data_IF_970669356123
#
_entry.id   IF_970669356123
#
_cell.length_a   1.000
_cell.length_b   1.000
_cell.length_c   1.000
_cell.angle_alpha   90.00
_cell.angle_beta   90.00
_cell.angle_gamma   90.00
#
_symmetry.space_group_name_H-M   'P 1'
#
loop_
_entity.id
_entity.type
_entity.pdbx_description
1 polymer ?
#
# COMPACT_ATOMS: atom_id res chain seq x y z
N UNK A 1 -24.15 10.12 18.91
CA UNK A 1 -23.98 9.47 19.50
C UNK A 1 -24.78 7.73 19.43
N UNK A 2 -25.84 8.14 19.58
CA UNK A 2 -26.64 6.85 19.54
C UNK A 2 -27.00 6.15 18.54
N UNK A 3 -27.02 6.84 17.23
CA UNK A 3 -27.13 6.41 15.63
C UNK A 3 -25.73 6.23 15.06
N UNK A 4 -24.60 6.02 15.56
CA UNK A 4 -23.64 5.46 15.14
C UNK A 4 -23.27 4.75 15.62
N UNK A 5 -23.51 3.69 17.36
CA UNK A 5 -23.18 2.65 17.92
C UNK A 5 -24.37 1.97 17.27
N UNK A 6 -25.90 2.12 17.16
CA UNK A 6 -26.56 0.86 16.21
C UNK A 6 -25.86 0.38 15.08
N UNK A 7 -24.96 1.26 14.70
CA UNK A 7 -24.23 0.69 13.44
C UNK A 7 -23.34 -0.03 13.04
N UNK A 8 -22.79 -0.76 14.58
CA UNK A 8 -21.51 -1.30 15.48
C UNK A 8 -22.33 -2.46 16.05
N UNK A 9 -22.71 -3.35 15.32
CA UNK A 9 -23.24 -4.54 15.69
C UNK A 9 -22.36 -5.63 15.66
N UNK A 10 -22.47 -6.80 16.35
CA UNK A 10 -21.66 -7.93 16.18
C UNK A 10 -21.65 -8.35 14.51
N UNK A 11 -23.23 -8.78 14.39
CA UNK A 11 -23.20 -9.16 12.92
C UNK A 11 -22.84 -8.19 11.82
N UNK A 12 -22.71 -6.89 11.96
CA UNK A 12 -21.62 -5.84 11.48
C UNK A 12 -20.25 -6.03 11.62
N UNK A 13 -19.63 -6.28 12.63
CA UNK A 13 -18.45 -6.76 12.35
C UNK A 13 -17.56 -8.09 12.30
N UNK A 14 -18.92 -8.94 12.19
CA UNK A 14 -18.48 -10.49 11.55
C UNK A 14 -18.28 -10.31 9.86
N UNK A 15 -19.54 -9.33 9.09
CA UNK A 15 -19.86 -8.98 7.72
C UNK A 15 -18.24 -8.22 7.50
N UNK A 16 -18.01 -7.37 8.37
CA UNK A 16 -16.53 -6.60 7.84
C UNK A 16 -15.67 -7.66 8.38
N UNK A 17 -15.46 -8.85 8.43
CA UNK A 17 -14.31 -9.25 8.93
C UNK A 17 -14.19 -10.60 7.63
N UNK A 18 -15.56 -10.93 7.21
CA UNK A 18 -16.07 -11.89 6.22
C UNK A 18 -15.33 -11.42 5.27
N UNK A 19 -15.50 -10.07 4.92
CA UNK A 19 -15.20 -9.38 3.61
C UNK A 19 -13.85 -8.92 3.33
N UNK A 20 -12.89 -8.80 4.64
CA UNK A 20 -11.89 -8.62 4.85
C UNK A 20 -10.57 -10.12 4.41
N UNK A 21 -11.30 -11.25 4.77
CA UNK A 21 -11.00 -12.55 4.73
C UNK A 21 -11.45 -12.88 3.13
N UNK A 22 -12.14 -12.50 2.72
CA UNK A 22 -12.22 -12.61 1.31
C UNK A 22 -11.68 -11.90 0.20
N UNK A 23 -11.28 -10.20 0.59
CA UNK A 23 -9.85 -9.61 -0.11
C UNK A 23 -8.36 -10.23 0.38
N UNK A 24 -8.64 -11.22 -0.75
CA UNK A 24 -6.74 -12.14 -0.86
C UNK A 24 -6.01 -10.77 -1.41
N UNK A 25 -6.49 -9.90 -2.15
CA UNK A 25 -5.40 -8.76 -2.72
C UNK A 25 -4.75 -8.01 -1.46
N UNK A 26 -5.39 -7.42 -0.94
CA UNK A 26 -4.59 -7.12 0.14
C UNK A 26 -3.96 -7.72 1.38
N UNK A 27 -3.67 -9.34 0.74
CA UNK A 27 -3.19 -9.86 1.97
C UNK A 27 -1.58 -10.52 1.34
N UNK A 28 -1.84 -10.21 -0.25
CA UNK A 28 -0.33 -10.86 -0.94
C UNK A 28 0.82 -10.57 -0.25
N UNK A 29 1.31 -11.15 0.04
CA UNK A 29 3.04 -11.09 0.29
C UNK A 29 3.85 -11.27 -0.92
N UNK A 30 5.04 -11.14 -0.90
CA UNK A 30 6.41 -11.38 -2.48
C UNK A 30 7.45 -11.61 -1.34
N UNK A 31 7.80 -12.78 -1.72
CA UNK A 31 9.56 -12.84 -1.09
C UNK A 31 10.23 -12.64 -2.62
N UNK A 32 10.74 -12.05 -2.47
CA UNK A 32 11.86 -11.47 -3.39
C UNK A 32 13.45 -10.80 -3.09
N UNK A 33 14.29 -11.07 -3.77
CA UNK A 33 15.81 -10.71 -4.11
C UNK A 33 16.16 -9.13 -4.90
N UNK A 34 16.87 -8.18 -4.36
CA UNK A 34 17.14 -7.63 -5.06
C UNK A 34 18.77 -7.32 -5.14
N UNK A 35 19.11 -6.45 -6.39
CA UNK A 35 20.15 -5.86 -6.92
C UNK A 35 20.36 -4.19 -6.71
N UNK A 36 20.96 -3.36 -5.73
CA UNK A 36 21.10 -2.28 -5.78
C UNK A 36 22.45 -1.66 -6.34
N UNK A 37 22.28 -1.35 -7.40
CA UNK A 37 23.05 0.08 -8.60
C UNK A 37 23.33 1.29 -8.59
N UNK A 38 24.31 2.18 -8.61
CA UNK A 38 24.84 3.55 -8.33
C UNK A 38 24.14 4.55 -9.68
N UNK A 39 24.10 3.99 -10.89
CA UNK A 39 23.48 4.25 -12.05
C UNK A 39 22.81 3.19 -12.72
N UNK A 40 22.00 3.79 -13.57
CA UNK A 40 20.84 2.97 -14.93
C UNK A 40 21.88 1.92 -15.57
N UNK A 41 22.80 2.39 -15.53
CA UNK A 41 23.85 1.68 -16.57
C UNK A 41 24.30 0.75 -16.59
N UNK A 42 24.29 0.36 -15.18
CA UNK A 42 24.35 -0.12 -14.66
C UNK A 42 24.07 -1.50 -14.29
N UNK A 43 22.48 -0.98 -13.62
CA UNK A 43 21.08 -1.52 -13.81
C UNK A 43 21.14 -2.57 -15.41
N UNK A 44 21.03 -1.62 -15.93
CA UNK A 44 20.99 -2.44 -17.55
C UNK A 44 22.27 -3.17 -17.78
N UNK A 45 23.27 -3.42 -17.46
CA UNK A 45 24.29 -4.50 -17.80
C UNK A 45 23.98 -5.40 -16.77
N UNK A 46 23.47 -5.49 -15.43
CA UNK A 46 22.88 -6.03 -14.86
C UNK A 46 22.05 -7.11 -15.68
N UNK A 47 20.54 -6.59 -15.87
CA UNK A 47 19.45 -7.36 -16.51
C UNK A 47 20.14 -7.80 -17.42
N UNK A 48 20.92 -7.20 -18.83
CA UNK A 48 21.36 -8.05 -19.48
C UNK A 48 22.09 -9.30 -19.46
N UNK A 49 22.96 -9.13 -18.70
CA UNK A 49 23.74 -10.10 -17.32
C UNK A 49 22.80 -11.66 -17.25
N UNK A 50 22.19 -11.36 -17.19
CA UNK A 50 20.60 -12.30 -16.34
C UNK A 50 19.81 -12.29 -17.40
N UNK A 51 19.46 -11.92 -18.52
CA UNK A 51 19.16 -12.22 -19.91
C UNK A 51 20.43 -13.24 -20.27
N UNK A 52 20.55 -12.97 -20.71
CA UNK A 52 22.34 -14.04 -20.74
C UNK A 52 22.70 -15.27 -19.93
N UNK A 53 22.03 -15.52 -18.90
CA UNK A 53 21.71 -16.35 -18.26
C UNK A 53 22.38 -16.38 -16.68
N UNK A 54 22.73 -15.60 -16.42
CA UNK A 54 23.88 -15.39 -15.38
C UNK A 54 23.18 -15.61 -13.79
N UNK A 55 23.68 -15.93 -13.17
CA UNK A 55 23.02 -16.19 -11.72
C UNK A 55 22.99 -14.85 -10.93
N UNK A 56 21.40 -14.94 -10.74
CA UNK A 56 20.80 -13.34 -10.08
C UNK A 56 21.55 -13.49 -8.57
N UNK A 57 22.21 -14.23 -7.74
CA UNK A 57 22.48 -13.85 -6.50
C UNK A 57 24.01 -13.75 -6.19
N UNK A 58 25.03 -14.71 -7.59
CA UNK A 58 25.94 -13.97 -7.61
C UNK A 58 26.63 -12.69 -8.05
N UNK A 59 25.76 -12.41 -9.47
CA UNK A 59 25.51 -10.88 -9.63
C UNK A 59 25.45 -9.87 -8.01
N UNK A 60 24.34 -10.13 -7.60
CA UNK A 60 23.75 -9.47 -6.26
C UNK A 60 25.07 -9.62 -5.52
N UNK A 61 25.91 -10.45 -5.24
CA UNK A 61 27.63 -10.49 -4.28
C UNK A 61 28.46 -8.99 -4.50
N UNK A 62 28.15 -9.76 -6.05
CA UNK A 62 29.99 -8.96 -6.82
C UNK A 62 29.31 -7.56 -6.76
N UNK A 63 27.90 -7.24 -7.22
CA UNK A 63 27.38 -5.80 -7.93
C UNK A 63 27.09 -4.43 -7.02
N UNK A 64 25.81 -5.54 -6.26
CA UNK A 64 24.88 -4.60 -5.25
C UNK A 64 25.70 -3.84 -4.03
N UNK A 65 25.45 -2.33 -4.21
CA UNK A 65 25.89 -1.48 -3.12
C UNK A 65 24.62 -1.94 -1.96
N UNK A 66 23.72 -2.75 -2.25
CA UNK A 66 22.81 -2.45 -0.92
C UNK A 66 23.63 -3.69 0.16
N UNK A 67 22.76 -3.36 1.32
CA UNK A 67 23.39 -4.22 2.48
C UNK A 67 22.79 -5.76 1.99
N UNK A 68 21.80 -5.83 1.43
CA UNK A 68 21.65 -7.73 1.31
C UNK A 68 22.27 -7.91 0.08
N UNK A 69 23.18 -7.32 -0.50
CA UNK A 69 24.20 -8.05 -1.61
C UNK A 69 25.00 -9.21 -1.29
N UNK A 70 25.75 -9.00 0.00
CA UNK A 70 26.16 -10.18 0.77
C UNK A 70 25.17 -11.73 0.54
N UNK A 71 24.17 -11.51 0.77
CA UNK A 71 23.41 -12.65 1.44
C UNK A 71 22.31 -12.92 -0.67
N UNK A 72 23.24 -12.40 -1.40
CA UNK A 72 22.60 -12.85 -2.75
C UNK A 72 21.30 -12.21 -2.88
N UNK A 73 21.53 -10.67 -2.74
CA UNK A 73 20.48 -9.30 -2.53
C UNK A 73 18.74 -10.35 -1.93
N UNK A 74 18.60 -11.44 -1.32
CA UNK A 74 17.55 -11.49 -0.85
C UNK A 74 16.96 -10.58 0.39
N UNK A 75 15.69 -10.40 0.32
CA UNK A 75 14.73 -9.04 1.06
C UNK A 75 14.05 -10.09 2.42
N UNK A 76 13.80 -11.57 2.15
CA UNK A 76 12.57 -11.65 2.65
C UNK A 76 11.12 -11.53 1.89
N UNK A 77 10.30 -12.04 2.73
CA UNK A 77 9.22 -11.88 2.39
C UNK A 77 8.26 -10.38 3.05
N UNK A 78 7.46 -9.50 1.88
CA UNK A 78 7.09 -9.21 2.36
C UNK A 78 5.92 -8.63 1.84
N UNK A 79 4.59 -7.69 2.84
CA UNK A 79 3.09 -7.32 2.30
C UNK A 79 3.76 -5.71 1.39
N UNK A 80 2.27 -5.47 1.25
CA UNK A 80 1.99 -3.86 1.11
C UNK A 80 2.22 -2.64 1.76
N UNK A 81 2.82 -1.67 1.74
CA UNK A 81 3.05 -0.75 2.64
C UNK A 81 4.29 -1.01 3.70
N UNK A 82 5.26 -2.02 3.11
CA UNK A 82 6.55 -2.13 3.79
C UNK A 82 8.13 -1.92 2.60
N UNK A 83 7.91 -1.30 1.76
CA UNK A 83 9.09 -1.13 0.52
C UNK A 83 8.96 0.26 0.14
N UNK A 84 9.58 1.08 -0.06
CA UNK A 84 9.16 2.46 -1.42
C UNK A 84 8.54 2.03 -1.75
N UNK A 85 7.52 3.18 -2.59
CA UNK A 85 5.98 3.12 -3.68
C UNK A 85 6.73 2.08 -4.88
N UNK A 86 7.93 2.55 -5.31
CA UNK A 86 8.07 2.66 -6.42
C UNK A 86 8.83 1.01 -6.70
N UNK A 87 9.51 0.86 -5.78
CA UNK A 87 9.81 -0.65 -5.67
C UNK A 87 8.66 -2.13 -5.37
N UNK A 88 8.00 -1.10 -4.72
CA UNK A 88 6.38 -2.38 -4.06
C UNK A 88 6.16 -2.34 -5.27
N UNK A 89 5.74 -1.32 -6.06
CA UNK A 89 4.76 -1.40 -7.62
C UNK A 89 5.32 -2.76 -8.45
N UNK A 90 6.64 -2.34 -8.43
CA UNK A 90 7.54 -3.81 -9.68
C UNK A 90 7.70 -4.31 -8.94
N UNK A 91 7.80 -5.19 -7.34
CA UNK A 91 7.76 -6.09 -6.96
C UNK A 91 6.66 -6.82 -7.11
N UNK A 92 5.23 -5.97 -7.24
CA UNK A 92 4.22 -7.06 -7.25
C UNK A 92 3.55 -7.42 -8.20
N UNK A 93 4.23 -6.48 -9.29
CA UNK A 93 3.86 -6.70 -11.09
C UNK A 93 4.48 -7.94 -11.28
N UNK A 94 5.84 -8.03 -11.28
CA UNK A 94 6.89 -9.68 -11.69
C UNK A 94 6.28 -10.67 -11.11
N UNK A 95 6.50 -11.24 -12.24
CA UNK A 95 5.44 -12.53 -12.00
C UNK A 95 6.79 -13.60 -11.36
N UNK A 96 6.27 -14.64 -10.40
CA UNK A 96 6.93 -15.46 -9.90
C UNK A 96 8.07 -16.08 -10.60
N UNK A 97 9.26 -16.19 -10.39
CA UNK A 97 10.31 -17.11 -10.70
C UNK A 97 11.17 -15.51 -11.66
N UNK A 98 10.89 -14.32 -11.77
CA UNK A 98 11.16 -13.71 -12.67
C UNK A 98 11.78 -12.38 -12.34
N UNK A 99 12.65 -11.60 -12.91
CA UNK A 99 13.25 -10.18 -12.67
C UNK A 99 12.42 -9.17 -13.66
N UNK A 100 12.81 -7.85 -12.82
CA UNK A 100 12.62 -6.38 -13.62
C UNK A 100 13.24 -6.26 -15.36
N UNK A 101 12.62 -6.53 -15.97
CA UNK A 101 12.71 -6.27 -17.61
C UNK A 101 13.94 -4.66 -17.29
N UNK A 102 13.52 -3.54 -16.97
CA UNK A 102 13.77 -2.41 -16.66
C UNK A 102 14.14 -1.98 -15.17
N UNK A 103 15.41 -1.14 -15.40
CA UNK A 103 15.69 -0.49 -13.76
C UNK A 103 14.95 0.16 -12.95
N UNK A 104 14.30 -0.24 -11.52
CA UNK A 104 13.65 0.46 -10.79
C UNK A 104 13.83 1.41 -9.95
N UNK A 105 13.75 2.52 -10.59
CA UNK A 105 14.21 4.16 -9.58
C UNK A 105 13.75 4.28 -8.59
N UNK A 106 14.53 4.32 -7.35
CA UNK A 106 14.28 4.76 -6.08
C UNK A 106 15.01 6.04 -5.46
N UNK A 107 15.12 6.48 -3.86
CA UNK A 107 15.39 7.36 -3.63
C UNK A 107 17.00 7.18 -3.28
N UNK A 108 17.61 5.31 -3.28
CA UNK A 108 18.47 4.69 -3.02
C UNK A 108 19.42 4.39 -3.77
N UNK A 109 18.76 4.72 -5.50
CA UNK A 109 19.77 3.95 -6.83
C UNK A 109 18.96 3.47 -7.67
N UNK A 110 19.01 2.80 -7.97
CA UNK A 110 18.66 1.63 -9.29
C UNK A 110 18.63 0.36 -8.70
N UNK A 111 17.23 -0.23 -9.04
CA UNK A 111 17.46 -1.83 -8.12
C UNK A 111 17.27 -2.10 -9.59
N UNK A 112 17.03 -3.62 -10.06
CA UNK A 112 16.97 -4.87 -10.07
C UNK A 112 16.21 -5.87 -9.35
N UNK A 113 14.89 -6.49 -9.86
CA UNK A 113 14.23 -7.16 -8.67
C UNK A 113 13.50 -8.06 -9.32
N UNK A 114 13.92 -9.50 -8.70
CA UNK A 114 13.61 -10.84 -8.71
C UNK A 114 12.25 -11.21 -7.67
N UNK A 115 11.54 -11.76 -8.38
CA UNK A 115 10.39 -12.45 -7.24
C UNK A 115 10.44 -13.93 -7.09
N UNK A 116 10.64 -14.48 -5.80
CA UNK A 116 11.03 -15.64 -5.72
C UNK A 116 10.33 -16.60 -5.34
N UNK A 117 8.94 -15.58 -4.49
CA UNK A 117 7.46 -16.15 -4.73
C UNK A 117 6.06 -15.07 -4.45
N UNK A 118 4.96 -15.97 -4.62
CA UNK A 118 4.29 -14.90 -4.09
C UNK A 118 3.06 -15.62 -3.37
N UNK A 119 2.41 -15.21 -1.99
CA UNK A 119 1.74 -16.07 -0.83
C UNK A 119 0.53 -15.12 -0.37
N UNK A 120 -0.55 -15.63 -0.09
CA UNK A 120 -1.53 -14.75 0.59
C UNK A 120 -1.35 -15.40 1.81
N UNK A 121 -1.00 -14.29 2.33
CA UNK A 121 -0.62 -13.97 4.06
C UNK A 121 -1.86 -14.55 4.93
N UNK A 122 -2.27 -15.50 5.81
CA UNK A 122 -3.25 -16.00 6.71
C UNK A 122 -4.00 -14.19 7.11
N UNK A 123 -5.42 -14.97 7.20
CA UNK A 123 -5.86 -13.67 7.78
C UNK A 123 -6.46 -13.51 9.12
N UNK A 124 -5.57 -12.73 10.18
CA UNK A 124 -5.75 -12.51 11.35
C UNK A 124 -7.28 -13.13 11.87
N UNK A 125 -6.87 -13.12 13.20
CA UNK A 125 -8.09 -14.03 13.86
C UNK A 125 -9.25 -12.82 13.76
N UNK A 126 -10.83 -12.95 13.95
CA UNK A 126 -11.53 -12.15 14.50
C UNK A 126 -11.39 -11.59 15.34
N UNK A 127 -11.11 -11.88 16.45
CA UNK A 127 -10.74 -11.00 17.25
C UNK A 127 -9.39 -10.27 18.08
N UNK A 128 -8.34 -10.57 17.56
CA UNK A 128 -7.65 -9.55 17.08
C UNK A 128 -8.04 -8.49 15.96
N UNK A 129 -8.81 -8.23 15.16
CA UNK A 129 -9.58 -7.26 14.43
C UNK A 129 -10.91 -6.67 15.28
N UNK A 130 -11.07 -7.09 15.55
CA UNK A 130 -12.61 -7.32 16.36
C UNK A 130 -12.57 -5.39 16.66
N UNK A 131 -11.27 -4.85 17.30
CA UNK A 131 -11.56 -3.37 17.86
C UNK A 131 -11.29 -2.37 16.48
N UNK A 132 -10.37 -3.00 15.74
CA UNK A 132 -10.05 -2.48 14.32
C UNK A 132 -11.75 -1.64 13.21
N UNK A 133 -12.21 -3.31 13.44
CA UNK A 133 -13.01 -2.86 12.64
C UNK A 133 -14.36 -2.16 13.03
N UNK A 134 -14.53 -2.39 14.76
CA UNK A 134 -15.36 -1.63 15.21
C UNK A 134 -15.02 -0.03 14.85
N UNK A 135 -13.43 0.32 15.27
CA UNK A 135 -13.73 1.77 14.69
C UNK A 135 -13.63 2.20 13.36
N UNK A 136 -13.47 1.48 12.51
CA UNK A 136 -13.68 1.68 10.85
C UNK A 136 -15.03 1.50 10.68
N UNK A 137 -15.94 0.98 11.07
CA UNK A 137 -17.22 0.98 11.56
C UNK A 137 -17.76 1.77 11.97
N UNK A 138 -17.69 2.79 12.80
CA UNK A 138 -17.60 3.75 13.77
C UNK A 138 -17.89 5.18 13.03
N UNK A 139 -16.42 4.94 12.46
CA UNK A 139 -15.70 5.95 11.04
C UNK A 139 -16.84 5.97 10.02
N UNK A 140 -17.02 5.15 9.58
CA UNK A 140 -17.79 5.07 8.57
C UNK A 140 -19.84 5.55 8.70
N UNK A 141 -20.03 5.17 9.64
CA UNK A 141 -21.31 5.52 10.11
C UNK A 141 -21.31 7.33 10.20
N UNK A 142 -20.38 7.42 10.96
CA UNK A 142 -20.40 9.28 11.63
C UNK A 142 -20.20 9.42 10.15
N UNK A 143 -19.38 9.33 9.13
CA UNK A 143 -19.22 10.29 7.65
C UNK A 143 -20.78 9.99 6.69
N UNK A 144 -21.25 8.90 6.68
CA UNK A 144 -22.81 8.36 6.37
C UNK A 144 -23.43 9.86 6.64
N UNK A 145 -23.72 9.59 8.51
CA UNK A 145 -24.65 10.83 8.65
C UNK A 145 -24.42 12.26 8.58
N UNK A 146 -22.85 12.49 8.64
CA UNK A 146 -22.57 13.77 8.45
C UNK A 146 -23.11 14.40 6.89
N UNK A 147 -22.81 13.38 6.22
CA UNK A 147 -23.33 13.70 4.48
C UNK A 147 -25.05 13.37 4.07
N UNK A 148 -25.79 12.79 5.10
CA UNK A 148 -26.90 13.03 5.34
C UNK A 148 -27.65 14.31 5.81
N UNK A 149 -26.84 14.84 6.64
CA UNK A 149 -27.22 15.77 7.57
C UNK A 149 -26.62 17.02 7.16
N UNK A 150 -25.80 16.98 6.26
CA UNK A 150 -25.63 18.12 4.49
C UNK A 150 -26.72 18.01 3.83
N UNK A 151 -26.98 17.10 3.21
CA UNK A 151 -27.96 16.63 2.21
C UNK A 151 -29.56 17.07 2.36
N UNK A 152 -29.79 16.81 4.02
CA UNK A 152 -31.27 17.34 4.54
C UNK A 152 -31.12 18.79 5.00
N UNK A 153 -30.27 19.51 5.32
CA UNK A 153 -29.97 20.87 5.34
C UNK A 153 -29.54 21.81 4.54
N UNK A 154 -29.31 21.77 3.70
CA UNK A 154 -29.46 23.04 2.67
C UNK A 154 -28.26 23.44 2.55
N UNK A 155 -27.03 23.00 3.82
CA UNK A 155 -26.17 23.86 4.26
C UNK A 155 -25.12 24.55 2.95
N UNK A 156 -25.79 25.69 2.73
CA UNK A 156 -24.45 26.52 1.95
C UNK A 156 -23.68 26.86 2.61
N UNK A 157 -22.08 26.65 2.59
CA UNK A 157 -21.06 26.61 2.67
C UNK A 157 -20.86 28.07 2.45
N UNK A 158 -21.44 29.08 2.95
CA UNK A 158 -21.22 30.45 2.72
C UNK A 158 -19.43 31.11 2.81
N UNK A 159 -19.07 31.52 2.04
CA UNK A 159 -17.41 31.54 2.11
C UNK A 159 -17.65 33.14 2.90
N UNK A 160 -16.45 33.20 3.45
CA UNK A 160 -16.10 34.68 4.28
C UNK A 160 -16.30 35.71 3.69
N UNK A 161 -16.09 36.18 2.22
CA UNK A 161 -16.14 37.07 1.55
C UNK A 161 -17.61 37.15 1.78
N UNK A 162 -19.28 36.24 1.12
CA UNK A 162 -20.25 36.44 1.74
C UNK A 162 -20.60 36.99 2.69
N UNK A 163 -20.30 36.66 4.03
CA UNK A 163 -20.97 36.70 4.76
C UNK A 163 -20.14 38.23 5.00
N UNK A 164 -19.13 38.73 4.94
CA UNK A 164 -18.48 39.96 5.20
C UNK A 164 -19.13 41.14 4.23
N UNK A 165 -19.67 40.51 3.18
CA UNK A 165 -20.69 41.19 2.18
C UNK A 165 -22.13 41.75 2.46
N UNK A 166 -22.37 40.75 3.43
CA UNK A 166 -24.30 40.74 4.45
C UNK A 166 -23.67 41.74 5.13
N UNK A 167 -22.95 41.80 6.01
CA UNK A 167 -22.64 42.35 7.30
C UNK A 167 -22.58 43.86 7.18
N UNK A 168 -21.81 44.33 6.08
CA UNK A 168 -21.86 45.61 5.35
C UNK A 168 -22.91 46.28 4.68
N UNK A 169 -23.93 45.42 4.08
CA UNK A 169 -25.53 45.82 3.62
C UNK A 169 -26.17 46.18 4.76
N UNK A 170 -26.10 45.44 5.88
CA UNK A 170 -26.96 45.24 6.93
C UNK A 170 -26.52 46.40 7.85
N UNK A 171 -25.46 47.45 7.52
CA UNK A 171 -25.31 48.73 8.40
C UNK A 171 -25.62 50.21 7.75
N UNK A 172 -26.48 50.01 6.54
CA UNK A 172 -26.83 51.25 5.69
C UNK A 172 -28.67 51.32 6.11
#
# INVERSE_FOLDING_TARGET
AEKVRANVTETAIQNAYDKFVADTASRVQVTASHILLETEADAKSVIAALQDGSDFAALAKEKSTGPSGPNGGALGTFGRGQMVPAFETAAFEIAVGSFSDTPVQTQFGWHVIKVDGKDIAPAPDLESMRSQLANNLSTQALGRLLEELRASQDIQLRSFADVRKDAMNATQ
#
